data_IF_208294640590
#
_entry.id   IF_208294640590
#
_cell.length_a   1.000
_cell.length_b   1.000
_cell.length_c   1.000
_cell.angle_alpha   90.00
_cell.angle_beta   90.00
_cell.angle_gamma   90.00
#
_symmetry.space_group_name_H-M   'P 1'
#
loop_
_entity.id
_entity.type
_entity.pdbx_description
1 polymer ?
#
# COMPACT_ATOMS: atom_id res chain seq x y z
N UNK A 1 8.15 3.14 0.56
CA UNK A 1 7.12 4.10 0.26
C UNK A 1 6.51 3.66 -0.72
N UNK A 2 4.97 3.83 -0.75
CA UNK A 2 4.25 3.53 -1.64
C UNK A 2 4.82 4.28 -2.40
N UNK A 3 4.20 3.67 -4.20
CA UNK A 3 4.32 4.34 -5.08
C UNK A 3 2.62 5.10 -5.85
N UNK A 4 2.30 6.02 -6.39
CA UNK A 4 1.14 6.77 -6.89
C UNK A 4 0.04 5.45 -7.14
N UNK A 5 0.00 4.48 -7.77
CA UNK A 5 -0.65 3.53 -8.32
C UNK A 5 -1.34 2.71 -7.28
N UNK A 6 -0.41 2.52 -6.14
CA UNK A 6 -0.28 1.39 -4.91
C UNK A 6 -1.61 2.65 -4.01
N UNK A 7 -0.92 3.85 -3.95
CA UNK A 7 -2.13 4.58 -2.90
C UNK A 7 -3.82 4.81 -3.52
N UNK A 8 -3.34 4.96 -4.83
CA UNK A 8 -4.55 5.18 -5.48
C UNK A 8 -5.95 3.83 -5.57
N UNK A 9 -4.75 2.94 -6.01
CA UNK A 9 -5.44 1.43 -5.74
C UNK A 9 -5.94 1.72 -4.30
N UNK A 10 -5.37 1.73 -3.15
CA UNK A 10 -5.73 1.45 -1.74
C UNK A 10 -7.44 2.66 -1.36
N UNK A 11 -7.06 3.86 -2.06
CA UNK A 11 -7.77 4.99 -1.67
C UNK A 11 -9.24 4.22 -2.10
N UNK A 12 -9.60 3.76 -3.77
CA UNK A 12 -10.54 3.07 -4.20
C UNK A 12 -10.87 1.88 -3.46
N UNK A 13 -10.20 1.10 -3.13
CA UNK A 13 -10.52 -0.01 -2.13
C UNK A 13 -11.18 0.89 -1.18
N UNK A 14 -10.57 2.28 -0.14
CA UNK A 14 -11.37 1.95 0.77
C UNK A 14 -12.85 2.66 0.60
N UNK A 15 -13.03 3.36 -0.89
CA UNK A 15 -14.31 3.50 -1.18
C UNK A 15 -15.38 2.59 -1.31
N UNK A 16 -14.91 1.47 -1.14
CA UNK A 16 -15.38 0.14 -1.75
C UNK A 16 -15.54 -0.37 -2.65
N UNK A 17 -14.84 -0.12 -3.33
CA UNK A 17 -14.76 -0.32 -4.76
C UNK A 17 -14.20 -1.88 -5.00
N UNK A 18 -14.15 -2.99 -5.83
CA UNK A 18 -14.38 -4.03 -6.06
C UNK A 18 -13.02 -3.95 -6.85
N UNK A 19 -12.04 -5.10 -7.03
CA UNK A 19 -11.10 -4.92 -8.50
C UNK A 19 -11.47 -4.84 -9.30
N UNK A 20 -12.29 -5.51 -10.07
CA UNK A 20 -12.85 -5.11 -11.20
C UNK A 20 -13.15 -3.62 -11.84
N UNK A 21 -13.97 -2.95 -10.68
CA UNK A 21 -14.38 -1.56 -10.94
C UNK A 21 -13.20 -0.61 -11.01
N UNK A 22 -12.39 -0.92 -10.03
CA UNK A 22 -11.13 -0.31 -10.11
C UNK A 22 -10.42 -0.55 -11.36
N UNK A 23 -10.03 -1.67 -11.46
CA UNK A 23 -9.73 -1.62 -13.07
C UNK A 23 -10.09 -0.66 -14.51
N UNK A 24 -11.44 -1.21 -14.56
CA UNK A 24 -12.31 -0.62 -15.11
C UNK A 24 -12.30 1.66 -15.31
N UNK A 25 -12.14 1.70 -13.43
CA UNK A 25 -11.68 3.62 -13.68
C UNK A 25 -10.02 3.53 -13.94
N UNK A 26 -9.36 2.99 -13.03
CA UNK A 26 -7.94 2.99 -14.23
C UNK A 26 -7.04 2.89 -15.38
N UNK A 27 -8.67 2.14 -15.91
CA UNK A 27 -8.35 1.68 -17.37
C UNK A 27 -6.85 0.81 -16.94
N UNK A 28 -6.93 -0.35 -16.43
CA UNK A 28 -5.79 -0.98 -16.41
C UNK A 28 -6.26 -2.49 -16.23
N UNK A 29 -5.37 -3.36 -15.98
CA UNK A 29 -6.10 -5.03 -16.10
C UNK A 29 -6.49 -5.50 -14.44
N UNK A 30 -7.32 -6.40 -14.06
CA UNK A 30 -7.54 -6.68 -12.70
C UNK A 30 -6.58 -7.44 -12.41
N UNK A 31 -5.80 -7.73 -13.05
CA UNK A 31 -4.34 -8.66 -12.29
C UNK A 31 -3.31 -7.38 -11.98
N UNK A 32 -3.31 -6.30 -12.54
CA UNK A 32 -2.40 -5.19 -12.13
C UNK A 32 -3.19 -4.24 -11.04
N UNK A 33 -4.26 -4.05 -10.58
CA UNK A 33 -5.05 -4.08 -9.91
C UNK A 33 -4.38 -4.61 -8.60
N UNK A 34 -5.02 -5.94 -8.63
CA UNK A 34 -4.34 -7.03 -7.45
C UNK A 34 -2.91 -7.32 -7.82
N UNK A 35 -1.95 -6.83 -8.19
CA UNK A 35 -0.25 -6.60 -8.11
C UNK A 35 -0.44 -5.42 -6.95
N UNK A 36 -0.88 -4.51 -7.60
CA UNK A 36 -0.50 -3.15 -6.59
C UNK A 36 -1.11 -3.35 -5.35
N UNK A 37 -2.31 -3.70 -5.15
CA UNK A 37 -2.39 -4.35 -3.69
C UNK A 37 -1.75 -5.11 -3.05
N UNK A 38 -1.25 -6.10 -3.60
CA UNK A 38 -0.20 -6.97 -3.11
C UNK A 38 1.10 -6.44 -2.68
N UNK A 39 1.72 -5.62 -3.71
CA UNK A 39 2.43 -4.90 -3.44
C UNK A 39 2.17 -3.82 -2.10
N UNK A 40 1.58 -2.94 -2.15
CA UNK A 40 1.61 -1.98 -1.48
C UNK A 40 1.09 -2.74 0.16
N UNK A 41 0.22 -3.58 -0.12
CA UNK A 41 -0.11 -4.16 1.45
C UNK A 41 1.45 -4.79 2.09
N UNK A 42 1.86 -5.56 1.47
CA UNK A 42 3.53 -5.98 1.88
C UNK A 42 4.72 -4.53 2.49
N UNK A 43 4.55 -3.78 1.52
CA UNK A 43 5.57 -2.35 2.38
C UNK A 43 4.97 -1.84 3.90
N UNK A 44 3.49 -1.79 3.44
CA UNK A 44 2.67 -1.41 4.86
C UNK A 44 2.91 -2.24 6.24
N UNK A 45 3.37 -3.69 5.36
CA UNK A 45 3.57 -4.60 6.65
C UNK A 45 4.90 -4.58 7.14
N UNK A 46 5.87 -4.30 5.99
CA UNK A 46 7.61 -4.27 6.33
C UNK A 46 7.60 -2.93 7.06
N UNK A 47 7.05 -2.13 6.57
CA UNK A 47 7.18 -0.25 7.20
C UNK A 47 6.62 -0.99 9.21
N UNK A 48 5.57 -1.58 9.07
CA UNK A 48 4.84 -1.91 10.70
C UNK A 48 6.07 -2.64 11.33
N UNK A 49 6.85 -3.76 10.74
CA UNK A 49 7.53 -4.59 11.36
C UNK A 49 9.06 -4.02 11.82
N UNK A 50 9.75 -2.94 10.56
CA UNK A 50 10.77 -1.71 11.41
C UNK A 50 10.30 -0.80 12.42
N UNK A 51 9.21 -0.63 11.87
CA UNK A 51 8.81 0.55 13.35
C UNK A 51 8.74 -0.01 14.66
N UNK A 52 8.00 -1.71 14.84
CA UNK A 52 8.06 -2.15 15.76
C UNK A 52 9.84 -2.35 16.11
N UNK A 53 11.04 -2.98 15.55
CA UNK A 53 11.72 -2.98 15.68
C UNK A 53 12.44 -1.81 16.05
N UNK A 54 12.12 -0.68 15.27
CA UNK A 54 13.17 0.73 15.74
C UNK A 54 12.45 0.87 17.58
N UNK A 55 10.96 0.37 17.68
CA UNK A 55 10.62 0.53 19.25
C UNK A 55 10.88 -0.11 20.31
N UNK A 56 11.99 -1.29 19.67
CA UNK A 56 12.25 -2.73 20.38
C UNK A 56 13.66 -2.48 21.07
N UNK A 57 14.04 -1.56 19.77
CA UNK A 57 15.81 -1.15 20.36
C UNK A 57 15.44 0.04 20.68
N UNK A 58 14.75 0.52 21.25
CA UNK A 58 14.55 2.64 21.88
C UNK A 58 15.50 3.25 20.70
N UNK A 59 15.92 3.04 19.60
CA UNK A 59 16.20 3.82 18.73
C UNK A 59 15.52 4.96 18.58
N UNK A 60 16.39 6.47 18.96
CA UNK A 60 15.69 7.76 18.48
C UNK A 60 16.28 8.48 17.23
N UNK A 61 15.27 8.87 16.40
CA UNK A 61 15.65 9.30 14.98
C UNK A 61 15.06 10.61 14.74
N UNK A 62 16.11 11.25 14.00
CA UNK A 62 15.09 12.88 14.19
C UNK A 62 14.37 12.24 12.96
N UNK A 63 12.94 12.96 12.75
CA UNK A 63 11.98 12.67 11.57
C UNK A 63 12.65 14.46 10.18
N UNK A 64 13.61 13.88 9.28
CA UNK A 64 13.82 14.91 8.25
C UNK A 64 12.92 15.29 7.56
#
# INVERSE_FOLDING_TARGET
MLTRKEKQVLELRKKGLKQNEIALRLRISQPAVSAFVNNALRKIRDAKKTMELVKDLGIEYEEE
#
